data_IF_136061911846
#
_entry.id   IF_136061911846
#
_cell.length_a   1.000
_cell.length_b   1.000
_cell.length_c   1.000
_cell.angle_alpha   90.00
_cell.angle_beta   90.00
_cell.angle_gamma   90.00
#
_symmetry.space_group_name_H-M   'P 1'
#
loop_
_entity.id
_entity.type
_entity.pdbx_description
1 polymer ?
#
# COMPACT_ATOMS: atom_id res chain seq x y z
N UNK A 1 -6.05 -15.48 -8.72
CA UNK A 1 -5.74 -14.15 -9.01
C UNK A 1 -4.14 -14.51 -7.92
N UNK A 2 -2.88 -14.71 -8.75
CA UNK A 2 -1.55 -15.18 -8.02
C UNK A 2 -0.74 -13.73 -8.00
N UNK A 3 -0.76 -13.69 -6.55
CA UNK A 3 -0.04 -12.19 -6.17
C UNK A 3 1.29 -12.41 -6.42
N UNK A 4 2.46 -11.49 -6.90
CA UNK A 4 3.98 -11.96 -7.06
C UNK A 4 4.46 -12.76 -5.42
N UNK A 5 5.36 -13.24 -6.16
CA UNK A 5 6.45 -14.61 -4.92
C UNK A 5 6.56 -13.27 -3.73
N UNK A 6 7.40 -12.23 -4.32
CA UNK A 6 7.32 -11.31 -3.15
C UNK A 6 6.33 -10.77 -1.98
N UNK A 7 5.10 -10.86 -2.55
CA UNK A 7 4.30 -10.07 -1.78
C UNK A 7 2.91 -11.22 -1.34
N UNK A 8 3.46 -12.09 -1.25
CA UNK A 8 2.56 -13.39 -0.87
C UNK A 8 2.30 -13.34 1.06
N UNK A 9 2.90 -12.74 1.24
CA UNK A 9 3.01 -12.44 3.30
C UNK A 9 2.58 -10.67 3.31
N UNK A 10 2.06 -10.06 2.41
CA UNK A 10 1.77 -8.99 2.26
C UNK A 10 0.63 -8.90 2.34
N UNK A 11 -0.86 -7.31 3.63
CA UNK A 11 -1.25 -7.37 3.90
C UNK A 11 -1.37 -5.89 2.67
N UNK A 12 -3.06 -6.34 2.00
CA UNK A 12 -3.40 -5.45 0.59
C UNK A 12 -4.59 -4.68 1.10
N UNK A 13 -4.57 -3.69 1.01
CA UNK A 13 -6.33 -3.02 1.16
C UNK A 13 -6.15 -2.02 0.27
N UNK A 14 -7.49 -2.48 -0.63
CA UNK A 14 -8.10 -1.86 -1.48
C UNK A 14 -8.94 -1.33 -1.35
N UNK A 15 -8.78 0.16 -1.22
CA UNK A 15 -9.31 1.68 -0.61
C UNK A 15 -10.78 1.99 -1.97
N UNK A 16 -11.74 2.28 -1.61
CA UNK A 16 -13.30 2.44 -2.35
C UNK A 16 -12.19 4.21 -3.33
N UNK A 17 -13.00 4.03 -4.46
CA UNK A 17 -13.42 5.46 -5.00
C UNK A 17 -13.68 6.45 -4.64
N UNK A 18 -13.52 7.68 -4.44
CA UNK A 18 -14.12 8.46 -3.58
C UNK A 18 -15.03 9.02 -4.64
N UNK A 19 -15.93 9.64 -3.74
CA UNK A 19 -16.93 10.13 -4.55
C UNK A 19 -16.38 11.84 -5.62
N UNK A 20 -16.43 12.24 -6.66
CA UNK A 20 -16.41 13.59 -7.09
C UNK A 20 -17.47 14.47 -6.60
N UNK A 21 -16.82 15.72 -6.38
CA UNK A 21 -17.69 16.97 -6.12
C UNK A 21 -18.77 17.24 -7.23
N UNK A 22 -19.78 17.53 -7.40
CA UNK A 22 -20.64 18.28 -8.48
C UNK A 22 -21.58 17.51 -8.89
N UNK A 23 -22.62 18.29 -9.43
CA UNK A 23 -24.43 17.71 -9.75
C UNK A 23 -24.20 17.55 -11.15
N UNK A 24 -23.07 17.96 -12.16
CA UNK A 24 -23.39 18.04 -13.52
C UNK A 24 -23.84 16.50 -14.05
N UNK A 25 -24.83 16.16 -14.93
CA UNK A 25 -24.88 14.88 -15.11
C UNK A 25 -23.20 14.06 -15.41
N UNK A 26 -22.48 15.01 -16.27
CA UNK A 26 -21.08 13.97 -16.12
C UNK A 26 -20.56 13.45 -14.94
N UNK A 27 -20.45 14.09 -13.72
CA UNK A 27 -19.88 14.13 -12.43
C UNK A 27 -20.50 13.01 -11.96
N UNK A 28 -22.30 12.87 -12.08
CA UNK A 28 -23.31 11.89 -11.84
C UNK A 28 -22.97 10.33 -12.37
N UNK A 29 -22.66 10.31 -13.67
CA UNK A 29 -22.26 9.33 -14.19
C UNK A 29 -20.79 8.99 -14.18
N UNK A 30 -19.63 9.47 -13.52
CA UNK A 30 -18.41 9.03 -12.94
C UNK A 30 -18.77 8.44 -11.77
N UNK A 31 -19.79 9.26 -11.25
CA UNK A 31 -19.56 8.51 -9.27
C UNK A 31 -20.43 7.46 -9.43
N UNK A 32 -21.53 7.08 -10.26
CA UNK A 32 -22.13 5.96 -10.82
C UNK A 32 -20.78 4.55 -11.03
N UNK A 33 -20.29 4.92 -11.81
CA UNK A 33 -18.82 3.97 -12.31
C UNK A 33 -17.84 3.68 -11.24
N UNK A 34 -17.58 5.20 -10.37
CA UNK A 34 -16.91 4.20 -8.83
C UNK A 34 -17.56 3.65 -8.27
N UNK A 35 -18.88 3.93 -7.82
CA UNK A 35 -19.38 2.95 -6.93
C UNK A 35 -19.64 2.00 -7.70
N UNK A 36 -20.08 1.36 -8.74
CA UNK A 36 -19.81 0.28 -9.51
C UNK A 36 -18.79 -0.69 -9.01
N UNK A 37 -17.14 -0.16 -9.73
CA UNK A 37 -16.15 -0.40 -9.59
C UNK A 37 -15.98 -0.70 -7.54
N UNK A 38 -16.48 -0.36 -7.17
CA UNK A 38 -15.84 -0.10 -5.24
C UNK A 38 -16.86 -1.33 -4.83
N UNK A 39 -18.45 -1.46 -5.43
CA UNK A 39 -19.39 -3.11 -5.22
C UNK A 39 -18.45 -4.01 -5.87
N UNK A 40 -17.83 -3.96 -6.95
CA UNK A 40 -16.96 -5.25 -7.51
C UNK A 40 -15.23 -5.40 -6.47
N UNK A 41 -14.75 -4.45 -6.22
CA UNK A 41 -13.62 -4.30 -5.03
C UNK A 41 -14.06 -4.92 -4.24
N UNK A 42 -15.49 -4.24 -3.40
CA UNK A 42 -15.65 -5.14 -2.14
C UNK A 42 -15.68 -7.10 -2.30
N UNK A 43 -17.15 -7.10 -3.28
CA UNK A 43 -16.69 -8.60 -3.63
C UNK A 43 -15.93 -9.32 -3.94
N UNK A 44 -14.57 -8.61 -4.42
CA UNK A 44 -13.43 -9.67 -4.29
C UNK A 44 -12.53 -9.41 -3.12
N UNK A 45 -12.65 -8.85 -2.04
CA UNK A 45 -11.66 -8.41 -0.95
C UNK A 45 -12.09 -9.53 -0.01
N UNK A 46 -13.91 -9.74 -0.23
CA UNK A 46 -14.77 -10.71 0.74
C UNK A 46 -14.45 -12.19 0.41
N UNK A 47 -14.13 -12.67 -1.24
CA UNK A 47 -13.88 -13.98 -1.57
C UNK A 47 -12.03 -14.09 -0.88
N UNK A 48 -11.34 -12.88 -0.71
CA UNK A 48 -10.12 -13.53 -0.31
C UNK A 48 -9.86 -13.35 1.03
N UNK A 49 -9.09 -13.99 1.79
CA UNK A 49 -8.12 -14.05 2.75
C UNK A 49 -7.19 -12.89 2.73
N UNK A 50 -6.53 -12.95 2.17
CA UNK A 50 -5.23 -11.92 1.93
C UNK A 50 -5.79 -10.38 1.60
N UNK A 51 -6.93 -10.04 1.16
CA UNK A 51 -7.01 -8.71 0.54
C UNK A 51 -8.42 -8.21 1.91
N UNK A 52 -8.64 -6.91 2.06
CA UNK A 52 -9.42 -5.96 2.67
C UNK A 52 -9.92 -5.27 1.70
N UNK A 53 -11.25 -4.82 1.98
CA UNK A 53 -11.85 -3.86 1.51
C UNK A 53 -11.44 -2.74 2.54
N UNK A 54 -11.37 -0.91 2.17
CA UNK A 54 -11.31 -0.13 3.07
C UNK A 54 -12.20 0.68 2.63
N UNK A 55 -13.33 0.67 2.95
CA UNK A 55 -14.41 1.87 2.23
C UNK A 55 -14.61 3.39 3.23
N UNK A 56 -14.30 3.92 2.22
CA UNK A 56 -14.35 5.54 2.36
C UNK A 56 -15.35 5.96 1.68
N UNK A 57 -16.80 5.68 0.88
CA UNK A 57 -17.59 5.50 -0.22
C UNK A 57 -18.34 6.25 0.78
N UNK A 58 -19.61 5.89 1.65
CA UNK A 58 -19.59 6.58 2.64
C UNK A 58 -19.28 8.16 3.20
N UNK A 59 -18.23 7.77 3.69
CA UNK A 59 -17.63 9.19 4.66
C UNK A 59 -17.83 10.32 3.81
N UNK A 60 -17.62 9.93 2.54
CA UNK A 60 -17.63 11.09 1.21
C UNK A 60 -18.96 10.83 0.70
N UNK A 61 -20.10 10.76 1.24
CA UNK A 61 -21.26 10.91 1.39
C UNK A 61 -21.85 12.30 1.16
N UNK A 62 -22.49 12.82 0.27
CA UNK A 62 -23.15 14.46 0.43
C UNK A 62 -24.49 14.72 1.40
N UNK A 63 -24.41 13.53 2.05
CA UNK A 63 -25.52 13.44 3.31
C UNK A 63 -24.69 13.02 4.60
N UNK A 64 -23.93 13.14 4.76
CA UNK A 64 -22.87 12.64 5.80
C UNK A 64 -22.39 14.15 6.14
N UNK A 65 -22.68 14.32 7.99
CA UNK A 65 -21.61 15.57 8.20
C UNK A 65 -20.17 15.28 8.89
N UNK A 66 -19.27 15.75 8.69
CA UNK A 66 -18.93 17.56 7.90
C UNK A 66 -18.24 16.82 6.32
N UNK A 67 -19.83 16.12 5.20
CA UNK A 67 -19.10 16.00 3.69
C UNK A 67 -18.45 17.29 2.91
N UNK A 68 -18.89 18.40 3.33
CA UNK A 68 -18.05 19.77 3.07
C UNK A 68 -16.72 20.16 3.24
N UNK A 69 -16.23 19.65 4.72
CA UNK A 69 -15.41 19.89 5.50
C UNK A 69 -14.17 18.97 4.56
N UNK A 70 -14.62 17.75 4.27
CA UNK A 70 -13.54 16.77 3.82
C UNK A 70 -13.12 17.09 2.37
N UNK A 71 -13.59 17.96 1.54
CA UNK A 71 -13.46 18.51 0.22
C UNK A 71 -12.28 19.84 -0.17
N UNK A 72 -11.84 19.78 -1.51
CA UNK A 72 -10.96 21.25 -1.48
C UNK A 72 -12.11 22.05 -2.31
N UNK A 73 -12.77 22.79 -1.72
CA UNK A 73 -13.46 23.63 -2.47
C UNK A 73 -12.64 24.26 -3.14
N UNK A 74 -11.81 24.65 -3.37
CA UNK A 74 -11.58 25.70 -4.18
C UNK A 74 -11.03 24.72 -5.66
N UNK A 75 -10.64 23.16 -5.92
CA UNK A 75 -10.78 22.43 -6.61
C UNK A 75 -11.74 22.64 -8.00
N UNK A 76 -12.11 23.43 -8.75
CA UNK A 76 -12.46 23.15 -9.41
C UNK A 76 -12.98 21.61 -10.39
N UNK A 77 -12.41 20.86 -10.16
CA UNK A 77 -12.90 19.56 -11.01
C UNK A 77 -13.44 18.62 -9.96
N UNK A 78 -13.35 18.90 -8.76
CA UNK A 78 -14.37 18.54 -7.71
C UNK A 78 -13.60 17.36 -7.06
N UNK A 79 -12.13 17.01 -7.96
CA UNK A 79 -11.53 15.26 -7.55
C UNK A 79 -10.95 15.40 -6.14
N UNK A 80 -10.40 16.05 -5.76
CA UNK A 80 -9.28 16.42 -4.51
C UNK A 80 -10.09 16.62 -3.36
N UNK A 81 -9.38 15.99 -2.41
CA UNK A 81 -10.17 16.24 -1.14
C UNK A 81 -9.01 17.05 -0.14
N UNK A 82 -9.79 17.82 1.02
CA UNK A 82 -8.88 18.96 1.49
C UNK A 82 -8.02 18.06 2.48
N UNK A 83 -7.54 19.04 3.42
CA UNK A 83 -6.26 18.33 4.58
C UNK A 83 -7.41 17.96 5.51
N UNK A 84 -8.35 18.09 6.32
CA UNK A 84 -9.37 17.58 6.94
C UNK A 84 -9.78 15.95 6.73
N UNK A 85 -9.87 16.01 4.83
CA UNK A 85 -10.19 14.83 4.26
C UNK A 85 -9.17 13.97 4.38
N UNK A 86 -8.23 14.55 3.78
CA UNK A 86 -6.45 14.00 4.20
C UNK A 86 -6.43 13.07 5.33
N UNK A 87 -6.50 13.78 6.51
CA UNK A 87 -6.38 13.58 8.08
C UNK A 87 -7.57 12.35 8.30
N UNK A 88 -8.47 12.25 7.94
CA UNK A 88 -9.93 11.35 8.16
C UNK A 88 -9.50 10.08 7.41
N UNK A 89 -8.88 9.89 5.98
CA UNK A 89 -8.08 9.03 5.43
C UNK A 89 -6.81 8.46 6.19
N UNK A 90 -5.75 9.30 6.31
CA UNK A 90 -4.76 8.76 6.90
C UNK A 90 -4.93 8.37 8.11
N UNK A 91 -6.17 8.74 9.39
CA UNK A 91 -6.48 7.86 10.64
C UNK A 91 -6.79 6.29 10.20
N UNK A 92 -7.73 6.20 9.04
CA UNK A 92 -8.45 5.04 8.53
C UNK A 92 -7.53 4.06 8.12
N UNK A 93 -6.25 4.60 7.46
CA UNK A 93 -5.27 3.69 7.05
C UNK A 93 -3.85 3.42 7.72
N UNK A 94 -4.40 4.25 8.89
CA UNK A 94 -3.44 3.59 10.70
C UNK A 94 -3.96 2.62 10.54
N UNK A 95 -5.20 2.52 11.48
CA UNK A 95 -6.22 1.54 11.55
C UNK A 95 -6.50 0.29 11.29
N UNK A 96 -5.90 0.76 10.03
CA UNK A 96 -6.04 -0.71 8.24
C UNK A 96 -4.49 -1.46 9.07
N UNK A 97 -2.91 -0.40 8.89
CA UNK A 97 -2.36 -1.02 8.94
C UNK A 97 -1.85 -1.46 10.71
N UNK A 98 -2.44 -0.96 11.11
CA UNK A 98 -2.54 -1.46 12.94
C UNK A 98 -3.22 -2.49 13.60
N UNK A 99 -4.39 -2.99 12.86
CA UNK A 99 -5.41 -3.67 13.00
C UNK A 99 -4.71 -4.71 13.35
N UNK A 100 -5.42 -6.02 14.42
CA UNK A 100 -4.64 -6.91 14.99
C UNK A 100 -4.99 -8.14 13.38
N UNK A 101 -3.87 -9.09 13.40
CA UNK A 101 -4.33 -10.29 12.33
C UNK A 101 -4.77 -11.36 13.18
N UNK A 102 -5.80 -12.09 12.97
CA UNK A 102 -6.49 -13.84 13.59
C UNK A 102 -5.67 -14.29 12.43
N UNK A 103 -4.23 -14.63 11.94
CA UNK A 103 -3.25 -15.21 11.23
C UNK A 103 -1.56 -14.89 11.14
N UNK A 104 -1.09 -16.05 11.63
CA UNK A 104 0.40 -15.91 12.15
C UNK A 104 0.90 -15.40 10.72
N UNK A 105 2.00 -14.30 10.51
CA UNK A 105 2.31 -13.60 10.10
C UNK A 105 3.82 -15.15 10.06
N UNK A 106 3.98 -16.31 9.15
CA UNK A 106 5.04 -16.67 9.03
C UNK A 106 6.16 -15.96 8.25
N UNK A 107 6.89 -15.43 9.16
CA UNK A 107 8.34 -14.74 8.87
C UNK A 107 9.08 -15.93 8.30
N UNK A 108 9.61 -15.70 7.18
CA UNK A 108 10.80 -16.71 6.66
C UNK A 108 11.66 -16.42 7.14
N UNK A 109 11.96 -17.05 8.05
CA UNK A 109 13.41 -16.95 9.23
C UNK A 109 14.33 -17.26 8.49
N UNK A 110 15.14 -15.83 7.53
CA UNK A 110 16.38 -16.20 6.89
C UNK A 110 17.36 -16.46 7.95
N UNK A 111 17.38 -18.39 7.47
CA UNK A 111 18.95 -18.56 8.51
C UNK A 111 19.57 -18.22 7.93
N UNK A 112 20.38 -16.89 8.25
CA UNK A 112 21.70 -16.72 7.77
C UNK A 112 22.78 -17.82 8.50
N UNK A 113 22.92 -18.77 7.50
CA UNK A 113 23.97 -19.55 7.90
C UNK A 113 25.22 -18.69 8.26
N UNK A 114 25.67 -17.91 8.75
CA UNK A 114 26.92 -17.37 9.21
C UNK A 114 28.00 -18.54 8.90
N UNK A 115 28.32 -19.59 8.28
CA UNK A 115 29.47 -19.63 8.10
C UNK A 115 30.77 -18.69 8.19
N UNK A 116 31.45 -19.08 9.19
CA UNK A 116 32.59 -18.40 9.38
C UNK A 116 33.95 -18.41 8.61
N UNK A 117 33.53 -17.97 7.86
CA UNK A 117 34.78 -17.50 6.79
C UNK A 117 35.88 -17.19 7.41
N UNK A 118 37.16 -17.57 8.15
CA UNK A 118 37.96 -16.75 8.58
C UNK A 118 39.10 -16.59 7.34
N UNK A 119 39.06 -15.15 7.52
CA UNK A 119 40.23 -14.54 6.82
C UNK A 119 41.34 -14.65 7.25
N UNK A 120 42.21 -15.01 6.77
CA UNK A 120 43.79 -15.19 6.80
C UNK A 120 44.39 -14.10 6.38
N UNK A 121 44.95 -13.62 7.92
CA UNK A 121 45.64 -12.23 7.54
C UNK A 121 47.10 -12.64 7.05
N UNK A 122 47.66 -12.03 6.11
CA UNK A 122 49.14 -12.56 5.82
C UNK A 122 49.60 -10.94 5.46
N UNK A 123 50.65 -10.99 6.61
CA UNK A 123 51.92 -9.63 6.36
C UNK A 123 52.45 -9.39 5.12
N UNK A 124 52.81 -8.40 5.82
CA UNK A 124 53.87 -6.62 4.70
C UNK A 124 55.14 -7.44 4.35
N UNK A 125 55.34 -7.88 2.76
CA UNK A 125 56.96 -7.90 2.71
C UNK A 125 58.02 -8.90 2.37
N UNK A 126 58.35 -9.59 1.18
CA UNK A 126 59.85 -9.29 0.70
C UNK A 126 59.51 -9.43 -1.31
N UNK A 127 60.70 -8.71 -1.53
CA UNK A 127 60.97 -8.31 -2.82
C UNK A 127 62.30 -9.86 -2.99
N UNK A 128 61.97 -10.45 -4.20
CA UNK A 128 63.10 -11.53 -4.72
C UNK A 128 63.22 -11.43 -6.18
N UNK A 129 63.96 -11.12 -7.07
CA UNK A 129 63.72 -11.05 -8.58
C UNK A 129 64.34 -12.79 -8.67
N UNK A 130 63.68 -13.33 -9.50
CA UNK A 130 64.30 -14.29 -10.58
C UNK A 130 64.89 -13.99 -11.58
N UNK A 131 66.40 -14.85 -12.13
CA UNK A 131 67.29 -14.58 -13.19
C UNK A 131 67.11 -14.99 -14.42
N UNK A 132 67.04 -14.37 -15.76
CA UNK A 132 67.43 -14.69 -16.85
C UNK A 132 68.00 -15.73 -16.89
N UNK A 133 67.94 -17.20 -17.36
CA UNK A 133 69.20 -17.89 -18.22
C UNK A 133 68.83 -17.98 -19.52
N UNK A 134 70.00 -17.52 -20.04
CA UNK A 134 69.97 -17.94 -21.66
C UNK A 134 71.71 -18.31 -21.83
#
# INVERSE_FOLDING_TARGET
>A
MQLKPNIQNARIGICSILQRRGKSASIQALNTAARSVNSFSQKLCVKSQVLKYIDLWDEFAPNKTPYRALLDLNDPNGVHISMFGTELVENIFEDFINSECEGEYQTPSKKRNRSSSSTPGSSEKQVTKKPKSY
#
